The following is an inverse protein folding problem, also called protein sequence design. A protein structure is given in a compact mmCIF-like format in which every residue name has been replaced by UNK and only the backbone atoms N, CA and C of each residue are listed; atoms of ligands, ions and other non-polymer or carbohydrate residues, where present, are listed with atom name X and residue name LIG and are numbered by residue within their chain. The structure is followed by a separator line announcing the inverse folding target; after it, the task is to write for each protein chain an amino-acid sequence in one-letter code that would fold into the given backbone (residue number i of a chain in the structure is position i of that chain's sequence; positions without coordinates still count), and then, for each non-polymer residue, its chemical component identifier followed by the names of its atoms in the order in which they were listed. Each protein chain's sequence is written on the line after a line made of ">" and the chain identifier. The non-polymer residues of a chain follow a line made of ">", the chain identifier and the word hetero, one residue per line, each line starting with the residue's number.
data_IF_458467151552
#
_entry.id   IF_458467151552
#
_cell.length_a   1.000
_cell.length_b   1.000
_cell.length_c   1.000
_cell.angle_alpha   90.00
_cell.angle_beta   90.00
_cell.angle_gamma   90.00
#
_symmetry.space_group_name_H-M   'P 1'
#
loop_
_entity.id
_entity.type
_entity.pdbx_description
1 polymer ?
#
# COMPACT_ATOMS: atom_id res chain seq x y z
N UNK A 1 -20.40 -8.56 13.92
CA UNK A 1 -20.87 -6.77 14.62
C UNK A 1 -20.13 -6.06 13.95
N UNK A 2 -20.42 -4.62 14.53
CA UNK A 2 -19.61 -3.39 14.23
C UNK A 2 -18.40 -3.89 14.92
N UNK A 3 -18.44 -3.89 16.43
CA UNK A 3 -17.05 -3.62 17.35
C UNK A 3 -16.03 -4.81 16.52
N UNK A 4 -16.86 -6.23 16.23
CA UNK A 4 -15.61 -7.11 15.52
C UNK A 4 -14.98 -6.17 14.52
N UNK A 5 -15.46 -5.88 13.68
CA UNK A 5 -14.95 -5.07 12.42
C UNK A 5 -13.90 -4.02 12.47
N UNK A 6 -14.30 -3.16 13.74
CA UNK A 6 -13.39 -2.31 14.09
C UNK A 6 -12.30 -2.75 14.62
N UNK A 7 -12.36 -3.70 15.89
CA UNK A 7 -11.07 -3.98 16.49
C UNK A 7 -10.32 -4.77 15.45
N UNK A 8 -10.93 -5.45 14.38
CA UNK A 8 -9.87 -6.38 13.40
C UNK A 8 -9.28 -5.09 12.65
N UNK A 9 -9.83 -4.08 12.18
CA UNK A 9 -9.53 -2.67 11.63
C UNK A 9 -8.13 -2.38 12.24
N UNK A 10 -8.07 -2.15 13.64
CA UNK A 10 -7.65 -1.66 14.40
C UNK A 10 -6.08 -2.72 14.51
N UNK A 11 -6.09 -3.45 14.54
CA UNK A 11 -5.09 -4.87 14.75
C UNK A 11 -4.31 -4.82 13.47
N UNK A 12 -5.29 -4.63 11.97
CA UNK A 12 -4.87 -4.77 10.82
C UNK A 12 -3.85 -3.19 10.58
N UNK A 13 -4.53 -2.03 10.95
CA UNK A 13 -3.71 -0.78 10.69
C UNK A 13 -2.46 -0.74 11.43
N UNK A 14 -2.92 -0.82 12.99
CA UNK A 14 -1.70 -1.20 13.48
C UNK A 14 -0.22 -2.18 13.07
N UNK A 15 -0.46 -3.19 12.17
CA UNK A 15 0.55 -3.81 12.10
C UNK A 15 0.80 -3.08 10.50
N UNK A 16 -0.01 -2.76 9.72
CA UNK A 16 0.81 -2.04 8.22
C UNK A 16 1.21 -0.57 7.97
N UNK A 17 0.40 0.24 9.56
CA UNK A 17 0.82 1.69 9.58
C UNK A 17 2.07 2.28 10.33
N UNK A 18 2.44 3.39 10.47
CA UNK A 18 3.78 3.63 11.00
C UNK A 18 3.74 3.46 12.24
N UNK A 19 5.08 2.66 12.95
CA UNK A 19 5.02 2.56 14.51
C UNK A 19 4.69 3.79 15.88
N UNK A 20 4.56 3.10 16.24
CA UNK A 20 4.19 3.87 17.64
C UNK A 20 2.92 5.09 17.05
N UNK A 21 2.45 5.21 15.97
CA UNK A 21 1.32 6.50 15.74
C UNK A 21 -0.18 5.80 16.57
N UNK A 22 -0.74 6.73 16.71
CA UNK A 22 -2.00 6.99 17.42
C UNK A 22 -3.19 6.26 16.47
N UNK A 23 -3.79 5.27 16.40
CA UNK A 23 -4.58 4.70 15.75
C UNK A 23 -5.79 4.87 15.62
N UNK A 24 -6.11 4.58 17.43
CA UNK A 24 -7.73 4.79 17.78
C UNK A 24 -8.03 5.94 17.42
N UNK A 25 -8.26 6.84 17.00
CA UNK A 25 -8.75 8.02 16.78
C UNK A 25 -10.25 8.23 16.69
N UNK A 26 -11.02 9.30 16.91
CA UNK A 26 -12.54 9.49 16.54
C UNK A 26 -12.60 9.35 14.70
N UNK A 27 -11.90 10.23 14.10
CA UNK A 27 -11.68 10.12 12.95
C UNK A 27 -11.69 8.35 12.14
N UNK A 28 -10.68 7.91 12.63
CA UNK A 28 -10.29 6.27 12.06
C UNK A 28 -11.65 5.50 12.68
N UNK A 29 -12.45 5.75 13.57
CA UNK A 29 -13.63 5.03 14.42
C UNK A 29 -14.79 5.21 12.97
N UNK A 30 -14.73 7.08 12.95
CA UNK A 30 -15.73 7.44 11.64
C UNK A 30 -15.54 6.39 10.60
N UNK A 31 -14.56 6.78 9.87
CA UNK A 31 -13.87 6.18 8.83
C UNK A 31 -14.45 4.58 8.41
N UNK A 32 -14.34 4.02 9.88
CA UNK A 32 -14.27 2.66 9.49
C UNK A 32 -15.96 1.98 9.51
N UNK A 33 -16.51 3.05 10.25
CA UNK A 33 -18.18 2.84 10.48
C UNK A 33 -18.97 2.98 9.18
N UNK A 34 -18.61 4.23 8.46
CA UNK A 34 -18.76 4.64 7.33
C UNK A 34 -18.52 3.42 5.78
N UNK A 35 -17.29 2.68 6.20
CA UNK A 35 -16.69 1.80 5.29
C UNK A 35 -17.44 0.81 5.66
N UNK A 36 -17.89 0.22 6.89
CA UNK A 36 -18.76 -1.02 7.11
C UNK A 36 -20.23 -0.86 6.72
N UNK A 37 -20.85 0.50 6.64
CA UNK A 37 -22.19 0.79 6.44
C UNK A 37 -22.10 0.58 4.47
N UNK A 38 -20.79 1.14 3.92
CA UNK A 38 -20.77 1.30 2.44
C UNK A 38 -20.96 -0.12 2.09
N UNK A 39 -20.10 -1.40 2.91
CA UNK A 39 -20.19 -3.01 2.55
C UNK A 39 -20.86 -3.18 2.95
N UNK A 40 -21.91 -3.34 3.95
CA UNK A 40 -22.91 -3.91 4.57
C UNK A 40 -24.10 -4.98 3.46
N UNK A 41 -24.41 -3.47 2.65
CA UNK A 41 -25.32 -4.07 1.40
C UNK A 41 -25.43 -4.53 0.04
N UNK A 42 -23.50 -5.00 0.10
CA UNK A 42 -22.64 -5.26 -0.68
C UNK A 42 -23.31 -7.25 -0.96
N UNK A 43 -23.82 -7.48 -1.81
CA UNK A 43 -24.46 -8.81 -1.94
C UNK A 43 -23.82 -10.16 -2.10
N UNK A 44 -22.43 -9.14 -2.09
CA UNK A 44 -21.54 -10.68 -2.28
C UNK A 44 -20.02 -10.39 -1.30
N UNK A 45 -19.82 -11.17 -0.58
CA UNK A 45 -18.72 -11.49 0.11
C UNK A 45 -17.50 -11.92 -0.59
N UNK A 46 -17.81 -12.27 -1.70
CA UNK A 46 -16.82 -12.95 -2.02
C UNK A 46 -15.55 -12.29 -3.07
N UNK A 47 -15.61 -10.65 -2.96
CA UNK A 47 -14.24 -9.63 -3.16
C UNK A 47 -12.73 -9.82 -2.94
N UNK A 48 -12.79 -10.49 -1.61
CA UNK A 48 -11.13 -10.67 -0.98
C UNK A 48 -10.58 -12.05 -1.55
N UNK A 49 -12.16 -13.10 -1.90
CA UNK A 49 -11.71 -14.22 -2.55
C UNK A 49 -11.32 -14.25 -3.72
N UNK A 50 -11.92 -13.16 -4.57
CA UNK A 50 -11.59 -12.74 -6.46
C UNK A 50 -10.06 -12.53 -6.01
N UNK A 51 -10.05 -11.41 -5.69
CA UNK A 51 -8.67 -10.85 -4.98
C UNK A 51 -7.73 -11.61 -5.20
N UNK A 52 -7.76 -12.13 -4.23
CA UNK A 52 -6.52 -13.54 -3.91
C UNK A 52 -6.17 -14.44 -5.12
N UNK A 53 -7.34 -14.76 -5.52
CA UNK A 53 -7.78 -15.90 -6.97
C UNK A 53 -6.69 -15.21 -8.11
N UNK A 54 -7.05 -13.64 -8.70
CA UNK A 54 -6.06 -12.95 -9.27
C UNK A 54 -4.99 -12.76 -9.38
N UNK A 55 -4.76 -12.89 -7.51
CA UNK A 55 -3.21 -12.45 -7.57
C UNK A 55 -2.75 -14.15 -7.59
N UNK A 56 -3.19 -14.94 -7.43
CA UNK A 56 -2.44 -16.61 -7.28
C UNK A 56 -2.43 -17.08 -8.84
N UNK A 57 -3.61 -16.69 -9.35
CA UNK A 57 -3.67 -17.00 -10.86
C UNK A 57 -2.22 -16.18 -12.03
N UNK A 58 -1.82 -14.96 -11.32
CA UNK A 58 -0.99 -13.96 -12.07
C UNK A 58 0.39 -14.72 -12.75
N UNK A 59 0.21 -14.64 -13.76
CA UNK A 59 1.76 -15.40 -14.07
C UNK A 59 2.56 -14.05 -14.22
N UNK A 60 3.64 -15.36 -14.01
CA UNK A 60 5.36 -14.42 -14.33
C UNK A 60 5.13 -13.16 -15.12
N UNK A 61 5.16 -11.95 -14.68
CA UNK A 61 5.49 -10.92 -15.50
C UNK A 61 6.98 -10.04 -15.24
N UNK A 62 7.62 -10.59 -15.08
CA UNK A 62 9.02 -10.33 -15.57
C UNK A 62 9.30 -9.63 -16.70
N UNK A 63 9.29 -10.39 -17.58
CA UNK A 63 9.14 -9.80 -19.03
C UNK A 63 8.56 -8.86 -19.47
N UNK A 64 7.46 -8.46 -19.39
CA UNK A 64 6.48 -6.80 -18.72
C UNK A 64 6.52 -6.04 -18.43
N UNK A 65 7.50 -6.21 -17.54
CA UNK A 65 8.54 -5.28 -16.35
C UNK A 65 9.80 -4.91 -17.31
N UNK A 66 10.51 -5.93 -17.44
CA UNK A 66 11.48 -4.81 -18.32
C UNK A 66 10.99 -4.14 -19.73
N UNK A 67 9.86 -4.73 -20.13
CA UNK A 67 9.56 -3.90 -21.33
C UNK A 67 9.08 -2.49 -21.15
N UNK A 68 9.07 -1.90 -19.68
CA UNK A 68 8.65 -0.59 -19.27
C UNK A 68 9.25 0.24 -19.89
N UNK A 69 8.78 1.60 -20.46
CA UNK A 69 9.78 2.21 -21.31
C UNK A 69 9.32 3.85 -20.67
N UNK A 70 8.32 3.88 -19.87
CA UNK A 70 7.82 5.40 -19.25
C UNK A 70 8.93 5.17 -18.11
N UNK A 71 8.79 6.75 -18.16
CA UNK A 71 9.91 7.26 -16.48
C UNK A 71 8.67 6.37 -15.25
N UNK A 72 9.76 5.90 -14.44
CA UNK A 72 8.86 5.18 -13.31
C UNK A 72 9.53 5.78 -11.79
N UNK A 73 9.21 6.29 -10.90
CA UNK A 73 9.08 6.10 -9.97
C UNK A 73 8.29 5.34 -8.98
N UNK A 74 9.69 4.61 -8.25
CA UNK A 74 8.97 3.20 -7.28
C UNK A 74 9.37 3.95 -5.95
N UNK A 75 8.07 4.17 -4.96
CA UNK A 75 8.39 4.48 -2.95
C UNK A 75 8.23 3.01 -2.51
N UNK A 76 8.95 2.64 -2.12
CA UNK A 76 8.30 1.66 -0.65
C UNK A 76 9.16 1.43 0.70
N UNK A 77 7.97 1.24 1.69
CA UNK A 77 8.51 1.20 3.03
C UNK A 77 9.52 -0.27 3.49
N UNK A 78 10.86 0.53 3.97
CA UNK A 78 11.87 -0.49 4.18
C UNK A 78 10.97 -1.26 5.15
N UNK A 79 10.41 -1.26 5.81
CA UNK A 79 9.73 -1.82 7.43
C UNK A 79 8.10 -2.11 6.65
N UNK A 80 8.18 -2.52 5.67
CA UNK A 80 6.61 -3.01 4.81
C UNK A 80 6.46 -4.45 5.46
N UNK A 81 5.62 -4.97 6.12
CA UNK A 81 5.50 -6.28 6.65
C UNK A 81 4.53 -7.10 5.58
N UNK A 82 3.99 -6.32 5.01
CA UNK A 82 2.90 -6.98 3.59
C UNK A 82 4.32 -7.77 2.78
N UNK A 83 4.69 -6.49 1.96
CA UNK A 83 5.52 -6.56 1.05
C UNK A 83 6.73 -6.50 1.14
N UNK A 84 7.72 -7.57 1.14
CA UNK A 84 9.30 -7.26 1.34
C UNK A 84 9.86 -5.85 0.12
N UNK A 85 10.70 -5.27 0.90
CA UNK A 85 11.33 -3.61 0.01
C UNK A 85 11.86 -4.30 -1.25
N UNK A 86 12.92 -5.49 -1.19
CA UNK A 86 13.65 -6.16 -1.91
C UNK A 86 12.47 -6.39 -3.46
N UNK A 87 11.47 -6.70 -3.34
CA UNK A 87 10.80 -6.56 -4.58
C UNK A 87 10.59 -4.71 -5.25
N UNK A 88 10.37 -4.00 -4.56
CA UNK A 88 11.04 -2.97 -4.91
C UNK A 88 12.55 -2.81 -5.91
N UNK A 89 13.76 -3.26 -5.22
CA UNK A 89 14.86 -2.66 -5.39
C UNK A 89 14.94 -3.39 -6.86
N UNK A 90 13.92 -5.09 -6.79
CA UNK A 90 14.31 -6.72 -7.88
C UNK A 90 14.02 -5.13 -9.00
N UNK A 91 12.17 -4.79 -8.59
CA UNK A 91 11.48 -3.78 -9.75
C UNK A 91 12.67 -2.77 -10.23
N UNK A 92 13.37 -2.00 -9.79
CA UNK A 92 14.20 -0.95 -10.36
C UNK A 92 15.05 -1.46 -11.26
N UNK A 93 15.78 -2.49 -10.39
CA UNK A 93 16.58 -3.19 -11.44
C UNK A 93 16.49 -3.97 -12.95
N UNK A 94 15.24 -4.26 -12.64
CA UNK A 94 14.32 -4.20 -14.24
C UNK A 94 13.62 -3.69 -15.13
N UNK A 95 13.55 -2.70 -14.70
CA UNK A 95 12.74 -1.17 -15.34
C UNK A 95 13.81 -0.19 -15.51
N UNK A 96 14.32 -0.32 -17.22
CA UNK A 96 15.39 0.84 -17.33
C UNK A 96 15.13 2.76 -16.92
N UNK A 97 13.91 2.99 -16.70
CA UNK A 97 13.72 4.00 -16.76
C UNK A 97 13.16 4.52 -15.14
N UNK A 98 13.91 3.60 -14.18
CA UNK A 98 13.16 4.03 -13.10
C UNK A 98 13.69 4.87 -11.73
N UNK A 99 13.03 5.62 -10.88
CA UNK A 99 13.87 5.58 -9.79
C UNK A 99 13.05 5.30 -8.68
N UNK A 100 13.76 4.99 -7.63
CA UNK A 100 13.82 3.88 -6.13
C UNK A 100 14.22 4.64 -5.17
N UNK A 101 12.86 4.73 -3.68
CA UNK A 101 12.73 5.98 -2.67
C UNK A 101 12.44 4.36 -2.08
N UNK A 102 13.49 3.79 -1.13
CA UNK A 102 13.08 3.54 0.53
C UNK A 102 13.12 4.46 1.29
N UNK A 103 11.90 4.69 1.85
CA UNK A 103 11.67 4.83 3.52
C UNK A 103 11.91 4.26 4.43
N UNK A 104 12.60 4.32 5.36
CA UNK A 104 13.11 3.45 6.61
C UNK A 104 12.28 3.18 7.42
N UNK A 105 11.47 4.26 7.92
CA UNK A 105 10.15 4.71 9.05
C UNK A 105 9.00 4.13 8.53
N UNK A 106 8.88 3.87 7.03
CA UNK A 106 7.78 3.54 6.61
C UNK A 106 7.01 2.33 6.30
N UNK A 107 6.15 1.79 6.93
CA UNK A 107 5.83 0.16 6.38
C UNK A 107 5.08 0.52 5.29
N UNK A 108 3.13 -0.26 5.40
CA UNK A 108 2.66 -0.59 4.00
C UNK A 108 2.38 0.59 3.49
N UNK A 109 1.55 1.88 4.98
CA UNK A 109 0.46 3.06 4.73
C UNK A 109 1.25 3.87 4.38
N UNK A 110 0.87 4.72 2.93
CA UNK A 110 1.78 6.28 2.54
C UNK A 110 0.56 7.33 4.01
N UNK A 111 1.53 7.62 4.69
CA UNK A 111 0.99 8.48 5.82
C UNK A 111 1.38 10.09 5.57
N UNK A 112 0.89 10.54 6.64
CA UNK A 112 0.80 11.98 6.15
C UNK A 112 2.40 12.52 6.52
N UNK A 113 2.83 11.85 7.45
CA UNK A 113 4.23 12.50 8.08
C UNK A 113 5.29 12.04 7.29
N UNK A 114 5.15 11.13 6.52
CA UNK A 114 5.66 10.58 5.27
C UNK A 114 5.80 11.21 4.16
N UNK A 115 5.15 11.74 3.75
CA UNK A 115 4.54 12.67 2.51
C UNK A 115 6.41 13.45 2.24
N UNK A 116 6.69 14.04 3.35
CA UNK A 116 7.72 14.73 2.85
C UNK A 116 9.06 14.57 2.70
N UNK A 117 8.55 13.28 3.02
CA UNK A 117 10.62 12.34 2.49
C UNK A 117 10.58 12.03 0.90
N UNK A 118 9.35 12.08 0.57
CA UNK A 118 9.30 12.03 -1.08
C UNK A 118 8.88 13.13 -1.89
N UNK A 119 8.15 13.78 -1.30
CA UNK A 119 7.43 14.68 -2.15
C UNK A 119 8.27 15.56 -2.99
N UNK A 120 9.19 15.96 -2.70
CA UNK A 120 10.33 16.96 -4.05
C UNK A 120 10.40 15.74 -5.15
N UNK A 121 10.87 14.80 -4.65
CA UNK A 121 11.22 13.61 -5.57
C UNK A 121 10.03 13.28 -6.61
N UNK A 122 9.08 12.80 -6.13
CA UNK A 122 7.40 12.80 -6.86
C UNK A 122 6.98 14.18 -7.71
N UNK A 123 7.44 15.13 -7.18
CA UNK A 123 7.28 16.62 -7.67
C UNK A 123 8.30 16.66 -9.08
N UNK A 124 9.13 16.23 -8.84
CA UNK A 124 10.50 16.07 -9.91
C UNK A 124 10.01 15.03 -10.65
N UNK A 125 9.46 13.71 -10.85
CA UNK A 125 9.29 13.38 -11.33
C UNK A 125 7.72 13.57 -12.19
N UNK A 126 6.90 14.57 -11.80
CA UNK A 126 5.71 14.80 -12.46
C UNK A 126 5.83 15.78 -13.30
N UNK A 127 7.36 16.45 -13.07
CA UNK A 127 7.12 17.85 -13.78
C UNK A 127 8.16 17.87 -15.20
N UNK A 128 9.10 16.60 -15.13
CA UNK A 128 10.92 16.27 -15.78
C UNK A 128 9.86 15.13 -16.87
#
# INVERSE_FOLDING_TARGET
>A
TMDEVYERELKWVGLIGMEGKEIDTPKFKEDTINNFNRIKDMKDGFGYARQLMAILSSKNRIKKIKSIQAKTLIIHGEQDPVLSAENSRYMHQLIPKSDLVIIRNMRHLIEEEILDQFKAKLKHHLLS
#
